data_IF_946055934053
#
_entry.id   IF_946055934053
#
_cell.length_a   1.000
_cell.length_b   1.000
_cell.length_c   1.000
_cell.angle_alpha   90.00
_cell.angle_beta   90.00
_cell.angle_gamma   90.00
#
_symmetry.space_group_name_H-M   'P 1'
#
loop_
_entity.id
_entity.type
_entity.pdbx_description
1 polymer ?
#
# COMPACT_ATOMS: atom_id res chain seq x y z
N UNK A 1 -60.30 5.18 -31.20
CA UNK A 1 -59.37 5.59 -30.15
C UNK A 1 -58.78 3.99 -29.62
N UNK A 2 -57.48 3.64 -29.77
CA UNK A 2 -56.85 2.58 -29.08
C UNK A 2 -55.87 3.95 -28.26
N UNK A 3 -56.09 2.91 -27.09
CA UNK A 3 -54.83 3.10 -26.25
C UNK A 3 -53.23 2.69 -26.54
N UNK A 4 -52.64 3.16 -25.68
CA UNK A 4 -50.94 2.61 -25.99
C UNK A 4 -50.67 1.34 -24.96
N UNK A 5 -49.77 0.63 -25.11
CA UNK A 5 -49.54 -0.46 -23.99
C UNK A 5 -48.87 0.18 -23.00
N UNK A 6 -48.71 -0.20 -21.99
CA UNK A 6 -48.15 0.52 -20.43
C UNK A 6 -46.63 -0.60 -20.15
N UNK A 7 -45.33 -0.31 -20.61
CA UNK A 7 -44.22 -0.81 -20.89
C UNK A 7 -43.85 -1.07 -19.11
N UNK A 8 -44.04 -2.24 -18.69
CA UNK A 8 -43.86 -2.82 -17.17
C UNK A 8 -42.36 -2.89 -17.71
N UNK A 9 -41.33 -1.87 -16.94
CA UNK A 9 -39.85 -1.96 -16.54
C UNK A 9 -40.36 -3.00 -15.49
N UNK A 10 -39.95 -4.59 -15.17
CA UNK A 10 -39.83 -5.10 -14.39
C UNK A 10 -38.56 -4.98 -13.79
N UNK A 11 -37.99 -4.62 -12.91
CA UNK A 11 -36.33 -4.36 -12.59
C UNK A 11 -35.92 -5.73 -12.70
N UNK A 12 -34.42 -5.87 -13.68
CA UNK A 12 -33.60 -6.76 -13.60
C UNK A 12 -32.82 -6.72 -12.11
N UNK A 13 -32.92 -7.16 -11.70
CA UNK A 13 -31.88 -7.08 -10.54
C UNK A 13 -31.73 -8.12 -9.48
N UNK A 14 -30.57 -9.24 -10.30
CA UNK A 14 -29.05 -9.80 -9.89
C UNK A 14 -29.71 -10.54 -8.49
N UNK A 15 -30.10 -12.09 -8.55
CA UNK A 15 -29.35 -13.20 -7.88
C UNK A 15 -28.46 -13.88 -8.50
N UNK A 16 -26.97 -13.56 -7.76
CA UNK A 16 -25.81 -13.66 -8.37
C UNK A 16 -25.04 -14.22 -7.09
N UNK A 17 -24.76 -14.85 -6.90
CA UNK A 17 -23.56 -15.25 -5.90
C UNK A 17 -24.37 -16.01 -4.39
N UNK A 18 -24.59 -16.60 -3.80
CA UNK A 18 -24.85 -17.49 -2.76
C UNK A 18 -23.72 -18.88 -2.94
N UNK A 19 -22.49 -18.24 -3.59
CA UNK A 19 -21.12 -18.99 -2.81
C UNK A 19 -20.06 -18.29 -2.59
N UNK A 20 -20.13 -17.70 -1.80
CA UNK A 20 -18.74 -16.90 -1.33
C UNK A 20 -18.43 -17.95 -0.16
N UNK A 21 -17.09 -18.30 0.13
CA UNK A 21 -16.89 -19.01 0.82
C UNK A 21 -17.56 -19.30 2.54
N UNK A 22 -17.56 -20.11 3.55
CA UNK A 22 -18.07 -20.59 4.68
C UNK A 22 -17.66 -19.43 5.85
N UNK A 23 -17.49 -17.94 5.48
CA UNK A 23 -17.20 -17.06 6.39
C UNK A 23 -18.01 -15.99 5.64
N UNK A 24 -19.57 -15.96 6.07
CA UNK A 24 -20.11 -15.36 6.20
C UNK A 24 -19.69 -13.85 5.95
N UNK A 25 -20.48 -12.74 5.52
CA UNK A 25 -20.22 -11.07 6.25
C UNK A 25 -19.40 -10.92 7.30
N UNK A 26 -20.17 -11.69 7.99
CA UNK A 26 -20.31 -11.56 9.29
C UNK A 26 -18.26 -11.72 9.96
N UNK A 27 -17.47 -12.13 9.64
CA UNK A 27 -15.95 -12.65 9.30
C UNK A 27 -15.31 -11.30 9.33
N UNK A 28 -16.16 -10.05 8.86
CA UNK A 28 -14.90 -8.87 8.38
C UNK A 28 -14.82 -8.47 10.08
N UNK A 29 -15.87 -8.31 10.84
CA UNK A 29 -16.13 -7.64 11.99
C UNK A 29 -14.99 -8.15 12.93
N UNK A 30 -14.69 -9.23 12.68
CA UNK A 30 -13.45 -10.20 13.37
C UNK A 30 -12.00 -9.46 13.39
N UNK A 31 -12.12 -9.00 11.94
CA UNK A 31 -10.28 -9.03 11.49
C UNK A 31 -10.01 -7.61 12.97
N UNK A 32 -8.47 -7.82 12.79
CA UNK A 32 -7.92 -6.11 12.95
C UNK A 32 -8.37 -5.17 12.24
N UNK A 33 -8.57 -4.14 12.69
CA UNK A 33 -8.73 -2.67 12.06
C UNK A 33 -7.37 -2.47 11.15
N UNK A 34 -6.80 -3.22 11.46
CA UNK A 34 -5.18 -2.58 10.56
C UNK A 34 -5.44 -3.41 9.25
N UNK A 35 -5.60 -4.74 9.28
CA UNK A 35 -5.85 -5.85 8.57
C UNK A 35 -7.62 -5.88 7.41
N UNK A 36 -7.97 -5.21 7.35
CA UNK A 36 -9.40 -4.87 6.91
C UNK A 36 -8.87 -4.67 5.48
N UNK A 37 -9.64 -4.72 4.65
CA UNK A 37 -9.75 -4.01 2.92
C UNK A 37 -11.19 -3.87 2.83
N UNK A 38 -11.06 -3.11 1.70
CA UNK A 38 -12.18 -2.37 1.19
C UNK A 38 -13.35 -3.15 1.04
N UNK A 39 -13.17 -4.41 0.61
CA UNK A 39 -14.18 -5.56 0.69
C UNK A 39 -14.67 -6.23 1.68
N UNK A 40 -13.57 -5.84 2.70
CA UNK A 40 -14.13 -6.01 4.61
C UNK A 40 -15.11 -5.18 4.54
N UNK A 41 -14.81 -3.58 4.49
CA UNK A 41 -15.65 -2.47 4.94
C UNK A 41 -16.91 -2.92 4.08
N UNK A 42 -17.31 -2.75 2.57
CA UNK A 42 -18.21 -3.00 1.92
C UNK A 42 -19.09 -4.19 2.28
N UNK A 43 -18.47 -5.74 3.02
CA UNK A 43 -19.31 -6.78 3.70
C UNK A 43 -20.20 -6.03 4.91
N UNK A 44 -18.66 -5.52 5.60
CA UNK A 44 -19.60 -4.54 6.97
C UNK A 44 -20.82 -3.53 6.68
N UNK A 45 -20.37 -3.14 5.76
CA UNK A 45 -22.07 -2.26 4.71
C UNK A 45 -22.90 -3.05 4.53
N UNK A 46 -22.84 -3.72 4.38
CA UNK A 46 -24.54 -4.64 3.79
C UNK A 46 -24.95 -5.06 4.90
N UNK A 47 -24.16 -5.88 6.07
CA UNK A 47 -24.70 -6.45 6.79
C UNK A 47 -25.39 -5.19 8.31
N UNK A 48 -24.63 -4.26 8.66
CA UNK A 48 -25.33 -2.85 8.55
C UNK A 48 -26.63 -2.65 8.03
N UNK A 49 -26.64 -2.31 6.97
CA UNK A 49 -27.72 -1.77 5.95
C UNK A 49 -28.48 -2.73 6.15
N UNK A 50 -28.59 -3.93 5.89
CA UNK A 50 -29.94 -5.04 6.42
C UNK A 50 -30.49 -4.97 8.14
N UNK A 51 -29.56 -4.46 8.90
CA UNK A 51 -30.10 -4.18 10.07
C UNK A 51 -30.59 -3.04 10.67
N UNK A 52 -30.24 -1.77 9.95
CA UNK A 52 -30.77 -0.59 9.86
C UNK A 52 -32.14 -0.71 8.63
N UNK A 53 -32.22 -1.58 8.35
CA UNK A 53 -33.50 -1.27 7.66
C UNK A 53 -34.96 -2.24 7.99
N UNK A 54 -34.61 -3.21 8.97
CA UNK A 54 -34.92 -4.27 9.73
C UNK A 54 -35.87 -3.24 11.07
N UNK A 55 -34.93 -1.98 11.00
CA UNK A 55 -35.17 -1.10 12.33
C UNK A 55 -36.26 -0.27 11.71
N UNK A 56 -36.96 -0.52 10.40
CA UNK A 56 -38.12 0.10 10.07
C UNK A 56 -38.17 1.61 9.28
N UNK A 57 -38.84 2.53 9.55
CA UNK A 57 -38.94 3.80 8.84
C UNK A 57 -39.27 5.07 9.36
N UNK A 58 -38.60 4.87 11.06
CA UNK A 58 -38.05 5.83 12.34
C UNK A 58 -37.48 6.92 11.87
N UNK A 59 -38.08 8.27 11.27
CA UNK A 59 -37.01 9.40 10.87
C UNK A 59 -35.43 9.43 11.36
N UNK A 60 -35.26 8.89 12.91
CA UNK A 60 -34.49 8.89 13.64
C UNK A 60 -33.46 7.76 12.78
N UNK A 61 -34.20 6.39 12.96
CA UNK A 61 -33.23 5.41 12.07
C UNK A 61 -32.66 5.84 10.69
N UNK A 62 -33.54 6.31 9.90
CA UNK A 62 -32.96 6.94 8.62
C UNK A 62 -31.59 8.23 8.70
N UNK A 63 -32.38 9.12 9.78
CA UNK A 63 -30.91 9.94 10.13
C UNK A 63 -29.56 9.11 10.67
N UNK A 64 -29.66 8.28 11.78
CA UNK A 64 -28.41 7.34 11.91
C UNK A 64 -28.02 6.93 10.55
N UNK A 65 -29.10 5.80 9.95
CA UNK A 65 -28.15 5.33 8.27
C UNK A 65 -27.36 6.30 7.82
N UNK A 66 -28.07 7.78 7.76
CA UNK A 66 -27.31 8.40 6.79
C UNK A 66 -25.56 8.78 7.91
N UNK A 67 -25.71 8.49 9.02
CA UNK A 67 -24.49 9.15 9.70
C UNK A 67 -23.33 7.57 9.58
N UNK A 68 -24.10 6.85 9.75
CA UNK A 68 -23.30 5.26 9.55
C UNK A 68 -22.64 5.42 8.16
N UNK A 69 -23.43 5.33 7.18
CA UNK A 69 -23.08 5.60 5.81
C UNK A 69 -21.55 6.56 5.81
N UNK A 70 -21.70 7.69 6.58
CA UNK A 70 -20.56 8.50 6.22
C UNK A 70 -19.44 8.38 7.06
N UNK A 71 -19.75 7.59 8.17
CA UNK A 71 -18.52 6.71 9.20
C UNK A 71 -17.95 5.44 8.53
N UNK A 72 -18.87 5.01 7.46
CA UNK A 72 -18.35 4.06 6.13
C UNK A 72 -17.46 4.25 5.38
N UNK A 73 -17.74 5.24 4.74
CA UNK A 73 -17.12 6.04 3.95
C UNK A 73 -15.93 6.39 4.24
N UNK A 74 -15.78 7.26 5.58
CA UNK A 74 -14.40 7.53 6.14
C UNK A 74 -13.57 6.32 6.55
N UNK A 75 -13.59 5.48 7.24
CA UNK A 75 -13.49 3.90 7.70
C UNK A 75 -12.74 3.58 5.45
N UNK A 76 -13.70 3.57 4.52
CA UNK A 76 -12.98 3.09 3.22
C UNK A 76 -12.28 3.71 2.98
N UNK A 77 -12.18 4.84 2.73
CA UNK A 77 -10.87 6.22 2.26
C UNK A 77 -9.58 5.52 3.50
N UNK A 78 -9.81 5.65 4.43
CA UNK A 78 -8.67 5.02 5.97
C UNK A 78 -7.78 4.32 5.04
N UNK A 79 -8.74 2.80 5.02
CA UNK A 79 -8.52 1.22 4.52
C UNK A 79 -7.57 1.40 3.36
N UNK A 80 -8.32 2.21 2.21
CA UNK A 80 -8.00 2.04 1.29
C UNK A 80 -6.54 3.19 0.84
N UNK A 81 -6.45 4.24 1.32
CA UNK A 81 -5.34 4.94 1.56
C UNK A 81 -4.31 4.23 2.26
N UNK A 82 -4.30 3.91 3.12
CA UNK A 82 -3.44 2.98 3.93
C UNK A 82 -2.78 1.60 3.26
N UNK A 83 -3.89 1.07 2.85
CA UNK A 83 -3.08 0.00 1.74
C UNK A 83 -2.01 0.71 0.83
N UNK A 84 -2.64 1.54 -0.14
CA UNK A 84 -1.70 2.17 -1.45
C UNK A 84 -0.70 3.00 -0.41
N UNK A 85 -0.47 3.79 0.00
CA UNK A 85 1.05 4.09 0.94
C UNK A 85 1.78 3.21 1.42
N UNK A 86 0.97 2.06 2.21
CA UNK A 86 1.58 1.05 2.51
C UNK A 86 2.76 -0.03 1.26
N UNK A 87 1.97 0.32 0.10
CA UNK A 87 2.34 -0.68 -1.10
C UNK A 87 3.51 0.03 -1.74
N UNK A 88 3.05 1.68 -1.98
CA UNK A 88 4.24 2.38 -2.41
C UNK A 88 5.31 2.78 -1.47
N UNK A 89 5.27 2.37 -0.32
CA UNK A 89 6.80 2.21 0.68
C UNK A 89 7.64 0.86 0.49
N UNK A 90 6.26 -0.44 0.36
CA UNK A 90 7.44 -1.49 0.43
C UNK A 90 7.74 -1.32 -1.32
N UNK A 91 7.27 -1.02 -2.27
CA UNK A 91 7.94 -1.01 -3.17
C UNK A 91 9.23 0.26 -3.48
N UNK A 92 9.36 1.45 -2.82
CA UNK A 92 10.29 2.50 -2.47
C UNK A 92 11.47 1.46 -2.08
N UNK A 93 11.30 0.49 -0.41
CA UNK A 93 11.80 0.36 0.50
C UNK A 93 12.77 -0.92 -0.46
N UNK A 94 11.99 -1.68 -1.46
CA UNK A 94 12.65 -3.08 -2.63
C UNK A 94 13.35 -2.64 -3.18
N UNK A 95 13.33 -1.53 -3.81
CA UNK A 95 14.15 -0.41 -4.69
C UNK A 95 15.25 -0.02 -3.99
N UNK A 96 15.14 0.58 -2.70
CA UNK A 96 16.43 0.81 -2.30
C UNK A 96 17.45 -0.24 -1.64
N UNK A 97 17.09 -1.42 -1.03
CA UNK A 97 17.20 -2.57 -0.66
C UNK A 97 17.78 -2.88 -2.06
N UNK A 98 17.77 -3.31 -3.27
CA UNK A 98 18.31 -3.51 -4.55
C UNK A 98 19.78 -2.83 -4.76
N UNK A 99 19.24 -1.17 -4.42
CA UNK A 99 20.41 -0.08 -4.76
C UNK A 99 21.62 -0.33 -4.05
N UNK A 100 21.09 -0.47 -2.56
CA UNK A 100 22.31 -0.66 -1.78
C UNK A 100 23.07 -1.92 -1.80
N UNK A 101 21.86 -2.98 -2.00
CA UNK A 101 23.01 -4.37 -2.69
C UNK A 101 23.93 -4.26 -3.38
N UNK A 102 23.35 -3.52 -4.73
CA UNK A 102 24.55 -3.22 -5.84
C UNK A 102 25.51 -2.33 -5.38
N UNK A 103 25.80 -1.39 -4.28
CA UNK A 103 26.58 -0.45 -4.18
C UNK A 103 27.29 -1.20 -3.59
N UNK A 104 26.93 -1.94 -2.34
CA UNK A 104 27.83 -3.13 -1.35
C UNK A 104 28.83 -4.13 -2.43
N UNK A 105 28.25 -4.42 -3.51
CA UNK A 105 28.74 -5.58 -4.15
C UNK A 105 30.00 -5.16 -5.13
N UNK A 106 29.55 -3.34 -5.11
CA UNK A 106 30.32 -2.80 -5.97
C UNK A 106 31.70 -2.23 -5.62
N UNK A 107 31.78 -1.74 -4.69
CA UNK A 107 32.48 -1.44 -3.67
C UNK A 107 33.68 -2.13 -3.30
N UNK A 108 34.80 -2.27 -3.72
CA UNK A 108 36.03 -2.84 -3.98
C UNK A 108 36.14 -2.85 -2.28
N UNK A 109 37.01 -4.51 -1.37
CA UNK A 109 37.12 -3.91 -0.13
C UNK A 109 38.07 -2.92 -0.32
N UNK A 110 38.21 -1.80 0.85
CA UNK A 110 38.81 -0.80 0.91
C UNK A 110 40.32 -1.30 1.14
N UNK A 111 41.00 -1.65 0.97
CA UNK A 111 42.66 -2.35 0.71
C UNK A 111 43.03 -0.67 1.60
N UNK A 112 43.31 -0.64 2.53
CA UNK A 112 43.83 0.32 3.25
C UNK A 112 45.65 0.64 2.79
N UNK A 113 45.32 1.02 1.57
CA UNK A 113 47.04 1.40 1.00
C UNK A 113 46.30 3.09 1.39
N UNK A 114 46.81 3.53 2.11
CA UNK A 114 47.31 4.90 2.30
C UNK A 114 48.58 5.06 1.68
N UNK A 115 48.86 6.17 0.82
CA UNK A 115 50.11 6.13 -0.10
C UNK A 115 51.08 6.88 1.28
N UNK A 116 51.75 5.63 1.82
CA UNK A 116 52.67 6.08 2.86
C UNK A 116 53.40 7.18 2.17
N UNK A 117 53.48 8.48 2.84
CA UNK A 117 54.05 9.57 2.48
C UNK A 117 55.49 9.55 3.31
N UNK A 118 55.83 8.47 3.89
CA UNK A 118 57.42 8.13 4.65
C UNK A 118 58.61 7.80 4.06
N UNK A 119 58.37 7.34 2.56
CA UNK A 119 59.10 7.14 1.53
C UNK A 119 60.15 8.40 1.35
N UNK A 120 61.01 8.88 1.99
CA UNK A 120 62.34 9.97 1.66
C UNK A 120 62.65 9.49 0.65
N UNK A 121 62.86 10.15 -0.78
CA UNK A 121 63.74 9.71 -1.85
C UNK A 121 65.23 9.98 -1.43
N UNK A 122 65.67 8.83 -1.82
CA UNK A 122 67.22 8.57 -1.62
C UNK A 122 68.24 10.11 -2.92
N UNK A 123 68.78 10.86 -1.80
CA UNK A 123 69.51 12.28 -2.62
C UNK A 123 70.68 11.74 -3.36
N UNK A 124 70.62 11.52 -4.85
CA UNK A 124 71.37 11.33 -5.62
C UNK A 124 72.42 11.89 -5.49
N UNK A 125 73.79 11.61 -4.83
CA UNK A 125 75.06 12.34 -5.62
C UNK A 125 75.65 12.68 -6.03
N UNK A 126 75.58 13.52 -6.86
CA UNK A 126 75.77 13.83 -7.68
C UNK A 126 77.64 13.76 -7.88
N UNK A 127 78.50 12.85 -8.79
CA UNK A 127 79.84 12.47 -9.43
C UNK A 127 80.24 13.90 -9.74
N UNK A 128 81.06 14.70 -9.32
CA UNK A 128 81.87 15.42 -10.28
C UNK A 128 83.17 14.62 -10.54
N UNK A 129 82.73 15.21 -11.73
CA UNK A 129 83.51 14.92 -13.28
C UNK A 129 84.82 15.56 -12.92
N UNK A 130 85.77 14.78 -12.68
CA UNK A 130 87.01 15.29 -12.67
C UNK A 130 87.68 15.36 -13.93
N UNK A 131 88.05 16.28 -14.65
CA UNK A 131 88.71 16.18 -15.73
C UNK A 131 89.83 17.22 -15.62
N UNK A 132 91.14 16.53 -16.31
CA UNK A 132 92.36 16.66 -15.87
C UNK A 132 93.25 16.26 -16.45
N UNK A 133 93.77 16.73 -17.55
CA UNK A 133 94.87 17.00 -18.60
C UNK A 133 95.74 15.98 -18.35
#
# INVERSE_FOLDING_TARGET
MEEPPVREEEEEEGEEDEERDEVGPEGALGKSPFQLTAEDVYDISYLLGRELMALGSDPRVTQLQFKVVRVLEMLEALVNEGSLALEELKMERDHLRKEVEGLRRQSPPASGEWPDSTKRRPRRKKRKRCCGY
#
